data_IF_364984154576
#
_entry.id   IF_364984154576
#
_cell.length_a   1.000
_cell.length_b   1.000
_cell.length_c   1.000
_cell.angle_alpha   90.00
_cell.angle_beta   90.00
_cell.angle_gamma   90.00
#
_symmetry.space_group_name_H-M   'P 1'
#
loop_
_entity.id
_entity.type
_entity.pdbx_description
1 polymer ?
#
# COMPACT_ATOMS: atom_id res chain seq x y z
N UNK A 1 -17.41 -5.87 32.40
CA UNK A 1 -17.16 -5.43 31.26
C UNK A 1 -18.76 -5.45 30.78
N UNK A 2 -19.18 -4.18 30.56
CA UNK A 2 -20.64 -3.78 29.29
C UNK A 2 -20.14 -4.51 28.12
N UNK A 3 -21.32 -4.04 27.32
CA UNK A 3 -21.51 -4.96 26.02
C UNK A 3 -20.11 -4.70 24.83
N UNK A 4 -19.69 -5.30 24.66
CA UNK A 4 -19.24 -5.29 23.42
C UNK A 4 -19.30 -6.19 21.90
N UNK A 5 -18.90 -5.14 21.02
CA UNK A 5 -18.89 -4.85 19.25
C UNK A 5 -17.83 -5.42 18.87
N UNK A 6 -17.66 -6.57 18.39
CA UNK A 6 -16.09 -7.12 17.41
C UNK A 6 -16.57 -6.99 15.95
N UNK A 7 -15.42 -7.00 15.55
CA UNK A 7 -15.87 -7.25 13.78
C UNK A 7 -14.99 -8.01 13.66
N UNK A 8 -15.15 -9.40 12.76
CA UNK A 8 -14.07 -10.42 12.49
C UNK A 8 -13.97 -10.86 11.34
N UNK A 9 -12.70 -11.02 10.74
CA UNK A 9 -13.09 -11.67 9.32
C UNK A 9 -12.03 -13.14 9.59
N UNK A 10 -12.55 -13.60 8.55
CA UNK A 10 -11.90 -15.05 8.65
C UNK A 10 -10.89 -14.55 7.26
N UNK A 11 -9.35 -15.03 7.76
CA UNK A 11 -8.35 -15.08 7.07
C UNK A 11 -7.99 -16.03 5.86
N UNK A 12 -7.78 -16.16 4.90
CA UNK A 12 -7.38 -16.97 3.86
C UNK A 12 -7.45 -18.69 4.68
N UNK A 13 -6.18 -18.48 5.97
CA UNK A 13 -5.77 -19.46 6.41
C UNK A 13 -5.71 -19.11 7.73
N UNK A 14 -6.58 -20.31 8.54
CA UNK A 14 -6.55 -20.36 10.15
C UNK A 14 -8.33 -19.78 10.39
N UNK A 15 -8.29 -19.64 12.28
CA UNK A 15 -9.70 -19.36 12.46
C UNK A 15 -9.72 -17.56 12.47
N UNK A 16 -11.16 -17.44 12.79
CA UNK A 16 -11.39 -15.65 12.56
C UNK A 16 -10.64 -15.08 13.15
N UNK A 17 -10.58 -14.09 12.91
CA UNK A 17 -9.35 -13.19 13.67
C UNK A 17 -10.26 -11.24 13.73
N UNK A 18 -10.31 -10.91 14.97
CA UNK A 18 -11.08 -9.71 15.23
C UNK A 18 -10.11 -8.67 15.33
N UNK A 19 -10.84 -7.76 14.22
CA UNK A 19 -9.46 -6.29 13.54
C UNK A 19 -10.46 -5.73 14.22
N UNK A 20 -11.31 -5.47 14.56
CA UNK A 20 -11.93 -4.23 15.14
C UNK A 20 -13.02 -4.17 16.69
N UNK A 21 -12.68 -3.54 17.23
CA UNK A 21 -13.68 -3.81 18.49
C UNK A 21 -14.35 -2.49 19.55
N UNK A 22 -15.54 -2.17 19.47
CA UNK A 22 -15.97 -1.49 20.50
C UNK A 22 -16.40 -1.75 21.53
N UNK A 23 -15.95 -1.73 22.84
CA UNK A 23 -16.50 -2.28 24.11
C UNK A 23 -16.95 -0.95 25.21
N UNK A 24 -17.90 -1.16 25.97
CA UNK A 24 -18.00 -0.22 26.81
C UNK A 24 -17.88 -0.78 28.13
N UNK A 25 -16.61 0.33 29.06
CA UNK A 25 -16.18 0.21 30.63
C UNK A 25 -17.07 0.75 31.34
N UNK A 26 -17.53 -0.05 32.18
CA UNK A 26 -18.37 0.64 33.03
C UNK A 26 -17.20 0.34 34.38
N UNK A 27 -16.28 -0.36 34.62
CA UNK A 27 -15.56 -1.05 35.44
C UNK A 27 -14.10 -0.04 36.59
N UNK A 28 -13.32 0.39 35.10
CA UNK A 28 -12.19 0.88 34.98
C UNK A 28 -12.36 2.16 35.66
N UNK A 29 -13.56 3.43 35.06
CA UNK A 29 -13.95 4.47 35.21
C UNK A 29 -13.70 4.71 37.06
N UNK A 30 -14.70 3.51 37.34
CA UNK A 30 -15.12 3.25 38.93
C UNK A 30 -13.70 3.34 39.78
N UNK A 31 -12.92 2.16 39.55
CA UNK A 31 -11.53 1.91 39.89
C UNK A 31 -10.41 3.10 39.93
N UNK A 32 -10.81 4.20 38.95
CA UNK A 32 -9.53 5.27 38.90
C UNK A 32 -10.22 5.90 39.48
N UNK A 33 -11.58 6.15 40.04
CA UNK A 33 -12.30 7.46 40.41
C UNK A 33 -12.28 8.42 39.41
N UNK A 34 -12.61 7.95 38.29
CA UNK A 34 -12.47 8.98 37.00
C UNK A 34 -14.30 9.88 37.54
N UNK A 35 -14.13 11.27 37.05
CA UNK A 35 -15.73 11.75 37.38
C UNK A 35 -15.76 13.02 36.48
N UNK A 36 -16.40 13.47 36.39
CA UNK A 36 -17.01 14.54 35.16
C UNK A 36 -17.85 15.48 36.00
N UNK A 37 -18.22 16.57 35.53
CA UNK A 37 -19.87 17.28 36.15
C UNK A 37 -20.28 17.54 34.94
N UNK A 38 -21.72 17.47 35.21
CA UNK A 38 -22.96 17.11 34.58
C UNK A 38 -23.36 18.58 34.37
N UNK A 39 -24.44 18.70 33.68
CA UNK A 39 -25.11 20.07 33.36
C UNK A 39 -25.87 20.71 34.52
N UNK A 40 -26.15 19.71 35.78
CA UNK A 40 -26.18 20.20 36.95
C UNK A 40 -25.63 20.66 37.67
N UNK A 41 -24.68 20.53 37.76
CA UNK A 41 -23.45 20.83 38.65
C UNK A 41 -23.00 19.65 39.17
N UNK A 42 -23.54 18.21 39.14
CA UNK A 42 -22.95 17.36 39.84
C UNK A 42 -21.75 16.40 38.91
N UNK A 43 -20.98 15.50 40.86
CA UNK A 43 -20.26 14.61 39.86
C UNK A 43 -20.83 13.69 39.78
N UNK A 44 -20.54 13.15 38.56
CA UNK A 44 -21.05 11.65 37.65
C UNK A 44 -19.67 10.95 37.37
N UNK A 45 -19.74 9.44 37.63
CA UNK A 45 -18.59 8.85 37.03
C UNK A 45 -19.05 8.83 34.90
N UNK A 46 -18.08 8.93 34.47
CA UNK A 46 -18.14 8.25 32.86
C UNK A 46 -17.77 7.33 32.60
N UNK A 47 -18.69 6.42 31.04
CA UNK A 47 -18.57 5.91 30.71
C UNK A 47 -17.06 5.63 29.94
N UNK A 48 -16.30 5.02 29.75
CA UNK A 48 -15.25 4.56 28.93
C UNK A 48 -16.01 4.05 27.86
N UNK A 49 -15.60 4.51 25.94
CA UNK A 49 -15.58 3.68 25.19
C UNK A 49 -13.78 3.11 24.85
N UNK A 50 -13.53 2.14 24.67
CA UNK A 50 -12.55 1.31 24.45
C UNK A 50 -12.57 1.04 22.61
N UNK A 51 -12.10 1.30 21.84
CA UNK A 51 -12.23 0.99 20.43
C UNK A 51 -10.58 1.13 20.03
N UNK A 52 -10.16 -0.18 19.00
CA UNK A 52 -9.70 -0.14 18.22
C UNK A 52 -10.77 -0.67 16.56
N UNK A 53 -10.10 -0.10 15.88
CA UNK A 53 -10.42 0.66 14.77
C UNK A 53 -9.80 -0.48 13.35
N UNK A 54 -8.53 -1.00 13.48
CA UNK A 54 -8.03 -2.22 12.88
C UNK A 54 -7.09 -3.31 13.41
N UNK A 55 -7.13 -3.39 14.74
CA UNK A 55 -6.54 -3.85 15.61
C UNK A 55 -5.30 -3.53 16.11
N UNK A 56 -4.30 -4.56 15.73
CA UNK A 56 -2.51 -3.98 16.17
C UNK A 56 -2.53 -3.92 14.77
N UNK A 57 -1.28 -2.74 14.85
CA UNK A 57 -0.49 -2.68 13.38
C UNK A 57 0.01 -4.28 12.75
N UNK A 58 0.96 -5.01 13.56
CA UNK A 58 1.41 -6.20 12.80
C UNK A 58 0.41 -7.39 12.30
N UNK A 59 -0.86 -6.98 13.51
CA UNK A 59 -2.12 -8.09 13.04
C UNK A 59 -2.74 -7.48 11.43
N UNK A 60 -2.86 -6.47 11.82
CA UNK A 60 -3.65 -5.79 10.22
C UNK A 60 -2.52 -6.01 8.90
N UNK A 61 -1.21 -5.91 9.11
CA UNK A 61 -0.11 -6.26 8.17
C UNK A 61 -0.82 -7.47 8.16
N UNK A 62 -0.25 -8.50 8.81
CA UNK A 62 -0.10 -10.10 8.54
C UNK A 62 -1.26 -10.49 7.90
N UNK A 63 -2.67 -9.66 8.40
CA UNK A 63 -4.23 -10.07 7.29
C UNK A 63 -4.17 -9.75 5.82
N UNK A 64 -3.70 -8.50 5.89
CA UNK A 64 -3.78 -7.64 4.29
C UNK A 64 -2.45 -8.75 3.54
N UNK A 65 -1.18 -8.93 4.03
CA UNK A 65 -0.82 -9.80 3.46
C UNK A 65 -0.93 -11.43 2.71
N UNK A 66 -1.86 -11.90 3.91
CA UNK A 66 -2.33 -13.41 2.95
C UNK A 66 -3.42 -12.96 2.63
N UNK A 67 -4.48 -12.01 2.65
CA UNK A 67 -5.38 -12.06 1.72
C UNK A 67 -5.25 -11.46 0.14
N UNK A 68 -4.10 -10.56 0.21
CA UNK A 68 -3.53 -10.18 -0.94
C UNK A 68 -2.53 -11.11 -1.43
N UNK A 69 -2.83 -12.34 -0.70
CA UNK A 69 -1.09 -13.04 -1.05
C UNK A 69 0.55 -12.26 -1.51
N UNK A 70 0.42 -11.43 -0.65
CA UNK A 70 1.67 -10.31 -0.75
C UNK A 70 1.23 -9.78 -2.17
N UNK A 71 0.31 -9.49 -3.14
CA UNK A 71 0.29 -8.10 -4.03
C UNK A 71 -0.43 -7.09 -3.55
N UNK A 72 0.34 -6.58 -3.22
CA UNK A 72 -0.61 -5.39 -2.16
C UNK A 72 -1.09 -4.15 -3.48
N UNK A 73 -1.87 -3.09 -3.21
CA UNK A 73 -2.22 -2.37 -4.00
C UNK A 73 -1.49 -1.50 -4.14
N UNK A 74 -1.40 -0.58 -5.21
CA UNK A 74 -0.36 0.53 -5.48
C UNK A 74 -0.37 1.44 -4.61
N UNK A 75 -1.42 1.69 -3.54
CA UNK A 75 -0.97 2.61 -2.85
C UNK A 75 -0.31 2.39 -1.72
N UNK A 76 -0.72 1.23 -1.50
CA UNK A 76 0.52 0.50 0.01
C UNK A 76 1.41 0.06 -0.22
N UNK A 77 1.58 -0.32 -1.53
CA UNK A 77 2.97 -1.15 -1.98
C UNK A 77 4.54 -0.55 -1.57
N UNK A 78 5.48 -0.83 -0.77
CA UNK A 78 6.72 -0.05 -0.74
C UNK A 78 7.09 0.54 -1.51
N UNK A 79 7.41 -0.28 -2.81
CA UNK A 79 7.70 0.22 -3.92
C UNK A 79 6.79 -0.22 -5.39
N UNK A 80 6.48 1.65 -5.47
CA UNK A 80 5.44 1.23 -6.61
C UNK A 80 5.28 0.97 -8.20
N UNK A 81 6.81 1.10 -8.00
CA UNK A 81 7.47 1.54 -9.75
C UNK A 81 8.87 1.20 -9.96
N UNK A 82 9.31 0.07 -10.32
CA UNK A 82 10.49 -1.00 -10.82
C UNK A 82 11.36 -0.53 -12.29
N UNK A 83 12.36 0.06 -12.05
CA UNK A 83 12.74 0.93 -13.33
C UNK A 83 14.08 -0.24 -13.73
N UNK A 84 13.92 -0.38 -15.16
CA UNK A 84 14.97 -1.32 -15.66
C UNK A 84 15.49 -0.93 -16.71
N UNK A 85 16.31 -0.56 -16.71
CA UNK A 85 17.24 0.00 -18.02
C UNK A 85 17.92 -1.47 -18.88
N UNK A 86 17.38 -1.54 -20.06
CA UNK A 86 17.77 -2.72 -20.88
C UNK A 86 19.67 -2.50 -20.89
N UNK A 87 20.41 -1.72 -21.08
CA UNK A 87 21.86 -1.53 -21.34
C UNK A 87 21.77 -0.42 -20.27
N UNK A 88 22.65 -0.65 -19.43
CA UNK A 88 23.30 0.57 -18.63
C UNK A 88 24.35 1.77 -18.84
N UNK A 89 24.71 1.14 -20.39
CA UNK A 89 25.89 1.75 -20.94
C UNK A 89 25.28 3.13 -21.61
N UNK A 90 23.72 3.00 -22.03
CA UNK A 90 23.36 3.70 -22.74
C UNK A 90 21.72 4.11 -22.17
N UNK A 91 21.37 3.23 -21.49
CA UNK A 91 19.62 3.81 -20.95
C UNK A 91 19.75 4.34 -19.69
N UNK A 92 20.75 4.28 -18.97
CA UNK A 92 21.42 4.39 -17.31
C UNK A 92 20.55 5.86 -16.96
N UNK A 93 21.32 6.58 -17.98
CA UNK A 93 21.30 8.23 -17.52
C UNK A 93 19.63 8.56 -17.82
N UNK A 94 18.84 8.41 -18.49
CA UNK A 94 17.58 7.95 -19.44
C UNK A 94 16.56 7.79 -18.05
N UNK A 95 17.09 6.49 -17.52
CA UNK A 95 16.49 5.54 -16.47
C UNK A 95 16.14 6.54 -14.90
N UNK A 96 17.79 7.02 -14.71
CA UNK A 96 17.62 7.97 -13.53
C UNK A 96 16.97 9.63 -14.35
N UNK A 97 16.75 9.74 -14.87
CA UNK A 97 16.21 11.09 -14.90
C UNK A 97 14.52 10.68 -15.02
N UNK A 98 14.20 9.67 -15.30
CA UNK A 98 12.81 9.13 -15.01
C UNK A 98 12.38 8.73 -13.64
N UNK A 99 13.27 8.23 -13.12
CA UNK A 99 13.74 7.67 -11.67
C UNK A 99 13.58 9.23 -10.80
N UNK A 100 13.83 10.17 -11.09
CA UNK A 100 14.16 11.50 -10.30
C UNK A 100 12.63 12.14 -10.70
N UNK A 101 12.07 12.18 -12.23
CA UNK A 101 10.45 12.41 -11.99
C UNK A 101 9.67 12.01 -11.20
N UNK A 102 9.86 10.73 -10.97
CA UNK A 102 8.36 10.06 -10.55
C UNK A 102 8.70 10.17 -8.92
N UNK A 103 9.97 10.18 -8.30
CA UNK A 103 10.35 10.50 -7.08
C UNK A 103 9.68 11.78 -6.98
N UNK A 104 9.87 12.94 -7.91
CA UNK A 104 9.51 14.30 -7.33
C UNK A 104 7.84 14.59 -7.43
N UNK A 105 7.49 13.48 -7.57
CA UNK A 105 5.80 13.41 -8.20
C UNK A 105 5.32 12.49 -6.75
N UNK A 106 6.03 11.97 -5.33
CA UNK A 106 5.82 10.97 -4.60
C UNK A 106 5.42 9.95 -4.87
N UNK A 107 6.13 9.41 -5.74
CA UNK A 107 6.07 7.86 -6.04
C UNK A 107 7.21 7.05 -5.93
N UNK A 108 6.80 6.20 -4.89
CA UNK A 108 8.08 5.51 -4.79
C UNK A 108 8.67 4.34 -5.60
N UNK A 109 9.78 4.64 -5.84
CA UNK A 109 10.14 4.11 -7.38
C UNK A 109 11.62 3.59 -6.64
N UNK A 110 12.25 2.36 -7.09
CA UNK A 110 13.35 1.63 -7.35
C UNK A 110 13.89 1.65 -8.55
N UNK A 111 15.07 1.85 -8.97
CA UNK A 111 16.11 1.81 -10.03
C UNK A 111 16.83 0.35 -9.85
N UNK A 112 16.50 -0.71 -10.72
CA UNK A 112 17.19 -1.91 -10.61
C UNK A 112 18.06 -1.34 -12.00
N UNK A 113 19.28 -1.24 -11.85
CA UNK A 113 20.69 -0.70 -12.53
C UNK A 113 21.92 -2.10 -12.21
N UNK A 114 21.37 -3.13 -12.05
CA UNK A 114 22.47 -4.43 -11.75
C UNK A 114 23.06 -4.76 -13.14
N UNK A 115 23.80 -5.30 -13.09
CA UNK A 115 24.69 -5.71 -14.22
C UNK A 115 24.33 -7.54 -14.28
N UNK A 116 22.96 -7.30 -14.87
CA UNK A 116 22.24 -8.54 -14.70
C UNK A 116 21.31 -8.41 -15.97
N UNK A 117 21.33 -9.45 -16.66
CA UNK A 117 19.74 -9.82 -17.89
C UNK A 117 18.76 -8.95 -17.45
N UNK A 118 18.12 -8.44 -18.73
CA UNK A 118 16.82 -8.07 -18.55
C UNK A 118 16.04 -8.79 -17.99
N UNK A 119 15.68 -10.10 -19.02
CA UNK A 119 14.96 -10.91 -17.91
C UNK A 119 15.03 -12.12 -16.90
N UNK A 120 16.27 -11.60 -16.09
CA UNK A 120 16.64 -12.15 -15.03
C UNK A 120 15.75 -10.95 -13.93
N UNK A 121 16.49 -9.68 -14.35
CA UNK A 121 15.44 -8.04 -13.33
C UNK A 121 13.92 -8.11 -13.45
N UNK A 122 13.49 -8.35 -14.67
CA UNK A 122 12.07 -8.50 -15.27
C UNK A 122 11.12 -10.12 -14.25
N UNK A 123 12.09 -10.73 -14.11
CA UNK A 123 11.25 -11.84 -12.94
C UNK A 123 11.34 -12.02 -11.57
N UNK A 124 12.46 -11.44 -11.27
CA UNK A 124 12.45 -10.68 -10.02
C UNK A 124 11.58 -9.68 -9.80
N UNK A 125 11.42 -8.61 -10.81
CA UNK A 125 10.02 -7.49 -10.55
C UNK A 125 8.64 -8.52 -10.13
N UNK A 126 8.51 -9.67 -10.84
CA UNK A 126 7.13 -10.33 -10.94
C UNK A 126 7.38 -11.29 -9.58
N UNK A 127 8.13 -11.49 -8.88
CA UNK A 127 8.72 -11.98 -7.74
C UNK A 127 8.78 -11.07 -6.50
N UNK A 128 9.12 -10.33 -6.73
CA UNK A 128 8.90 -9.07 -5.50
C UNK A 128 7.56 -8.10 -5.61
N UNK A 129 6.39 -8.57 -6.62
CA UNK A 129 4.98 -8.49 -6.57
C UNK A 129 4.93 -7.09 -6.93
N UNK A 130 6.14 -6.19 -7.77
CA UNK A 130 6.14 -4.85 -7.74
C UNK A 130 4.66 -4.37 -8.71
N UNK A 131 3.54 -3.51 -8.46
CA UNK A 131 2.72 -3.09 -9.18
C UNK A 131 3.21 -2.89 -10.70
N UNK A 132 4.33 -1.96 -10.92
CA UNK A 132 4.46 -1.67 -12.00
C UNK A 132 6.12 -1.53 -12.32
N UNK A 133 6.59 -2.52 -13.95
CA UNK A 133 8.05 -2.64 -13.91
C UNK A 133 8.12 -1.70 -15.40
N UNK A 134 9.08 -0.73 -14.94
CA UNK A 134 8.99 0.17 -16.18
C UNK A 134 10.44 -0.45 -16.98
N UNK A 135 10.72 -0.79 -18.52
CA UNK A 135 11.22 -1.37 -19.30
C UNK A 135 12.20 0.19 -20.07
N UNK A 136 13.06 0.20 -19.57
CA UNK A 136 13.79 1.55 -21.11
C UNK A 136 14.72 1.09 -21.44
N UNK A 137 14.63 1.02 -22.91
CA UNK A 137 15.45 0.66 -24.11
C UNK A 137 15.47 2.48 -25.13
N UNK A 138 16.58 1.72 -26.12
CA UNK A 138 16.69 2.38 -26.86
C UNK A 138 15.37 3.11 -27.81
N UNK A 139 14.32 2.67 -27.79
CA UNK A 139 13.09 3.37 -28.40
C UNK A 139 12.26 3.98 -27.34
N UNK A 140 12.37 3.62 -26.36
CA UNK A 140 11.61 4.62 -25.30
C UNK A 140 12.76 5.87 -24.95
N UNK A 141 14.12 5.92 -24.97
CA UNK A 141 15.03 7.04 -24.98
C UNK A 141 14.81 7.92 -26.29
N UNK A 142 14.31 7.49 -27.38
CA UNK A 142 14.22 8.27 -28.48
C UNK A 142 13.14 8.92 -28.84
N UNK A 143 12.27 8.28 -28.59
CA UNK A 143 10.77 9.18 -28.42
C UNK A 143 10.37 9.54 -27.19
N UNK A 144 11.47 9.51 -25.97
CA UNK A 144 11.20 10.70 -25.17
C UNK A 144 9.82 9.94 -24.27
N UNK A 145 9.36 8.62 -24.35
CA UNK A 145 8.29 7.56 -23.55
C UNK A 145 8.89 6.21 -23.01
N UNK A 146 7.77 5.79 -21.88
CA UNK A 146 8.48 4.81 -20.98
C UNK A 146 7.03 3.66 -21.74
N UNK A 147 7.89 2.08 -21.49
CA UNK A 147 7.57 1.20 -21.73
C UNK A 147 7.27 0.36 -20.29
N UNK A 148 5.84 0.34 -20.08
CA UNK A 148 5.49 -0.49 -18.39
C UNK A 148 4.58 -1.32 -18.90
N UNK A 149 4.56 -2.57 -17.74
CA UNK A 149 3.69 -3.65 -17.35
C UNK A 149 3.43 -3.41 -15.98
N UNK A 150 2.28 -3.80 -16.23
CA UNK A 150 1.31 -4.08 -14.90
C UNK A 150 1.65 -5.52 -14.00
N UNK A 151 1.66 -5.46 -12.85
CA UNK A 151 1.71 -6.73 -12.46
C UNK A 151 0.63 -7.80 -12.27
N UNK A 152 1.25 -9.14 -12.72
CA UNK A 152 -0.38 -10.47 -13.19
C UNK A 152 -0.75 -9.81 -14.62
N UNK A 153 0.16 -8.66 -15.20
CA UNK A 153 -0.07 -9.03 -16.75
C UNK A 153 0.99 -8.64 -17.58
N UNK A 154 1.29 -9.31 -18.86
CA UNK A 154 2.55 -9.69 -19.73
C UNK A 154 2.48 -9.02 -21.11
N UNK A 155 0.96 -7.65 -20.71
CA UNK A 155 1.13 -6.71 -21.46
C UNK A 155 1.96 -5.92 -21.71
N UNK A 156 2.99 -5.42 -22.38
CA UNK A 156 3.89 -3.96 -22.43
C UNK A 156 2.87 -2.59 -22.99
N UNK A 157 2.85 -1.91 -22.20
CA UNK A 157 2.15 -0.12 -22.96
C UNK A 157 3.22 0.83 -22.81
N UNK A 158 3.14 1.45 -24.07
CA UNK A 158 3.78 2.53 -24.45
C UNK A 158 3.33 3.81 -24.07
N UNK A 159 3.86 4.92 -23.00
CA UNK A 159 2.96 5.80 -22.83
C UNK A 159 4.10 7.33 -22.83
N UNK A 160 3.33 8.54 -22.69
CA UNK A 160 4.29 9.38 -22.23
C UNK A 160 4.43 9.37 -20.61
N UNK A 161 5.59 10.23 -20.42
CA UNK A 161 5.97 10.22 -18.97
C UNK A 161 4.76 10.38 -17.94
N UNK A 162 4.43 11.80 -18.69
CA UNK A 162 3.04 12.56 -18.01
C UNK A 162 1.89 11.62 -17.92
N UNK A 163 1.48 11.02 -19.17
CA UNK A 163 -0.09 10.04 -19.10
C UNK A 163 0.80 8.65 -17.77
N UNK A 164 1.74 8.76 -17.70
CA UNK A 164 1.77 7.53 -16.75
C UNK A 164 1.60 8.11 -15.37
N UNK A 165 2.13 9.23 -15.15
CA UNK A 165 1.98 9.82 -14.16
C UNK A 165 0.88 9.82 -13.36
N UNK A 166 0.11 10.52 -13.97
CA UNK A 166 -1.95 10.65 -14.11
C UNK A 166 -2.31 9.14 -13.78
N UNK A 167 -1.83 7.93 -14.64
CA UNK A 167 -2.26 6.65 -14.25
C UNK A 167 -2.10 6.34 -13.12
N UNK A 168 -0.69 6.55 -12.75
CA UNK A 168 -0.16 5.77 -11.07
C UNK A 168 -0.72 7.04 -10.20
N UNK A 169 -0.83 8.06 -10.10
CA UNK A 169 -1.33 9.24 -9.14
C UNK A 169 -3.14 8.78 -9.07
N UNK A 170 -3.72 8.73 -10.17
CA UNK A 170 -5.33 7.57 -10.22
C UNK A 170 -5.42 6.86 -9.35
N UNK A 171 -4.38 5.71 -9.40
CA UNK A 171 -4.46 4.41 -8.27
C UNK A 171 -3.66 4.73 -7.11
N UNK A 172 -2.61 5.36 -7.11
CA UNK A 172 -2.34 5.72 -5.38
C UNK A 172 -3.62 6.37 -4.66
N UNK A 173 -4.04 7.35 -5.55
CA UNK A 173 -5.19 7.75 -4.82
C UNK A 173 -6.28 7.02 -3.95
N UNK A 174 -6.05 6.93 -2.34
CA UNK A 174 -6.74 6.04 -1.87
C UNK A 174 -8.36 6.16 -2.14
N UNK A 175 -9.02 5.46 -2.57
CA UNK A 175 -10.56 5.08 -2.32
C UNK A 175 -11.08 4.36 -2.04
N UNK A 176 -12.19 4.52 -0.78
CA UNK A 176 -12.95 3.84 -0.45
C UNK A 176 -13.45 2.20 -1.53
N UNK A 177 -13.47 2.33 -2.68
CA UNK A 177 -13.69 1.15 -3.37
C UNK A 177 -12.62 0.38 -3.95
N UNK A 178 -11.38 1.04 -3.80
CA UNK A 178 -10.19 -0.25 -4.25
C UNK A 178 -10.08 -1.07 -3.00
N UNK A 179 -10.80 -1.09 -2.12
CA UNK A 179 -10.73 -2.26 -1.06
C UNK A 179 -11.65 -3.10 -1.07
N UNK A 180 -12.69 -3.41 -2.12
CA UNK A 180 -13.73 -3.59 -2.85
C UNK A 180 -13.07 -5.08 -3.34
N UNK A 181 -12.14 -4.64 -4.17
CA UNK A 181 -12.04 -5.46 -5.74
C UNK A 181 -10.52 -6.78 -5.22
N UNK A 182 -10.22 -6.98 -4.31
CA UNK A 182 -9.06 -8.02 -3.61
C UNK A 182 -9.85 -9.36 -3.27
#
# INVERSE_FOLDING_TARGET
YGPKLDVEVKPAVGPEVTLSTCQLDFLLPRRFELSYIDNKGEKQTPVVIHRAILGTFDRFTAFILEETKGVLPTWLAPVQVNIIPVNNEHHLEYAKDIYNELSSNDIRVQLDDREEKVGYRMRESVVNKYPFTLILGQKEVDNNTISYRKHGSDETISVSIDEFINLIKKEIKWSPLNIVLI
#
